data_IF_633232161278
#
_entry.id   IF_633232161278
#
_cell.length_a   1.000
_cell.length_b   1.000
_cell.length_c   1.000
_cell.angle_alpha   90.00
_cell.angle_beta   90.00
_cell.angle_gamma   90.00
#
_symmetry.space_group_name_H-M   'P 1'
#
loop_
_entity.id
_entity.type
_entity.pdbx_description
1 polymer ?
#
# COMPACT_ATOMS: atom_id res chain seq x y z
N UNK A 1 18.80 12.21 24.36
CA UNK A 1 18.77 12.33 23.03
C UNK A 1 17.27 12.83 22.63
N UNK A 2 17.16 14.02 22.26
CA UNK A 2 15.90 14.38 22.04
C UNK A 2 15.48 13.89 20.16
N UNK A 3 14.67 13.32 19.76
CA UNK A 3 13.76 12.36 18.50
C UNK A 3 13.98 13.56 17.90
N UNK A 4 14.79 13.55 16.51
CA UNK A 4 14.67 14.43 15.46
C UNK A 4 13.00 14.55 14.88
N UNK A 5 12.73 15.97 14.72
CA UNK A 5 11.14 16.06 13.86
C UNK A 5 10.94 15.18 12.85
N UNK A 6 10.89 14.01 13.09
CA UNK A 6 10.10 13.06 11.80
C UNK A 6 8.45 13.58 11.75
N UNK A 7 8.01 13.24 10.74
CA UNK A 7 6.82 13.23 10.32
C UNK A 7 5.96 11.93 10.92
N UNK A 8 4.68 11.89 11.63
CA UNK A 8 4.01 11.06 12.19
C UNK A 8 3.39 10.29 11.06
N UNK A 9 4.43 9.08 10.93
CA UNK A 9 3.73 8.31 9.40
C UNK A 9 2.63 7.28 10.59
N UNK A 10 2.05 6.55 9.41
CA UNK A 10 1.24 5.56 10.38
C UNK A 10 2.05 3.93 9.65
N UNK A 11 3.43 3.75 10.09
CA UNK A 11 3.71 2.60 10.35
C UNK A 11 2.73 1.63 10.90
N UNK A 12 3.23 0.46 10.42
CA UNK A 12 2.52 -0.89 10.93
C UNK A 12 3.09 -0.74 12.72
N UNK A 13 2.77 -1.51 13.06
CA UNK A 13 3.27 -1.46 14.87
C UNK A 13 4.71 -2.51 14.61
N UNK A 14 5.53 -2.03 15.28
CA UNK A 14 6.85 -2.65 15.75
C UNK A 14 7.33 -4.12 16.26
N UNK A 15 6.38 -5.06 15.32
CA UNK A 15 6.55 -5.58 16.40
C UNK A 15 7.17 -7.27 15.21
N UNK A 16 7.65 -8.35 15.75
CA UNK A 16 8.08 -9.56 15.22
C UNK A 16 8.22 -10.71 16.07
N UNK A 17 7.98 -11.99 15.22
CA UNK A 17 7.50 -13.36 16.23
C UNK A 17 9.06 -13.95 16.04
N UNK A 18 9.59 -14.18 17.09
CA UNK A 18 10.74 -14.87 17.08
C UNK A 18 10.78 -16.60 17.07
N UNK A 19 11.15 -17.58 16.31
CA UNK A 19 11.24 -18.91 16.60
C UNK A 19 12.61 -18.95 16.37
N UNK A 20 13.23 -19.93 17.67
CA UNK A 20 14.40 -20.18 18.05
C UNK A 20 14.38 -21.82 17.68
N UNK A 21 15.27 -22.40 16.49
CA UNK A 21 15.94 -23.51 16.10
C UNK A 21 17.05 -23.79 16.67
N UNK A 22 17.60 -25.05 16.84
CA UNK A 22 18.85 -25.92 16.98
C UNK A 22 20.20 -25.37 16.17
N UNK A 23 21.66 -25.16 16.51
CA UNK A 23 22.49 -24.81 16.13
C UNK A 23 22.04 -23.03 16.36
N UNK A 24 21.56 -22.46 16.59
CA UNK A 24 21.30 -20.96 17.01
C UNK A 24 20.76 -19.81 15.88
N UNK A 25 19.89 -20.97 14.64
CA UNK A 25 18.52 -20.08 14.05
C UNK A 25 17.97 -19.45 14.46
N UNK A 26 17.47 -18.61 13.87
CA UNK A 26 16.45 -17.87 14.51
C UNK A 26 15.51 -17.34 13.12
N UNK A 27 14.10 -17.67 13.25
CA UNK A 27 13.29 -17.82 12.09
C UNK A 27 12.65 -16.14 12.54
N UNK A 28 12.53 -15.29 12.27
CA UNK A 28 11.67 -13.70 12.33
C UNK A 28 10.38 -14.11 11.09
N UNK A 29 9.80 -13.41 11.71
CA UNK A 29 7.80 -13.65 11.06
C UNK A 29 7.19 -12.22 11.38
N UNK A 30 6.45 -11.34 10.91
CA UNK A 30 5.45 -10.06 11.21
C UNK A 30 4.46 -11.07 11.48
N UNK A 31 3.77 -10.63 12.79
CA UNK A 31 2.99 -11.33 13.51
C UNK A 31 1.87 -10.97 12.79
N UNK A 32 1.84 -9.86 11.77
CA UNK A 32 0.91 -9.49 11.34
C UNK A 32 0.14 -10.67 9.94
N UNK A 33 -1.01 -11.10 9.88
CA UNK A 33 -1.88 -12.01 9.05
C UNK A 33 -2.12 -10.56 8.08
N UNK A 34 -1.78 -11.06 6.79
CA UNK A 34 -1.57 -10.56 5.61
C UNK A 34 -3.46 -10.67 5.60
N UNK A 35 -4.41 -9.44 5.37
CA UNK A 35 -5.35 -9.41 4.74
C UNK A 35 -6.06 -9.39 4.07
N UNK A 36 -7.49 -9.76 3.30
CA UNK A 36 -7.43 -9.78 1.95
C UNK A 36 -7.06 -8.54 0.87
N UNK A 37 -6.48 -8.62 0.28
CA UNK A 37 -5.77 -7.78 -0.57
C UNK A 37 -6.07 -8.51 -2.59
N UNK A 38 -6.23 -6.85 -3.21
CA UNK A 38 -6.24 -6.86 -4.72
C UNK A 38 -5.08 -8.04 -5.38
N UNK A 39 -5.30 -9.13 -6.34
CA UNK A 39 -4.97 -9.61 -6.83
C UNK A 39 -3.99 -9.41 -8.00
N UNK A 40 -4.56 -8.24 -8.14
CA UNK A 40 -3.67 -6.83 -9.21
C UNK A 40 -4.21 -5.89 -9.51
N UNK A 41 -3.45 -4.91 -10.03
CA UNK A 41 -3.48 -3.55 -10.11
C UNK A 41 -4.66 -3.24 -10.85
N UNK A 42 -5.51 -4.17 -11.86
CA UNK A 42 -6.43 -4.38 -12.55
C UNK A 42 -8.09 -4.17 -11.86
N UNK A 43 -8.35 -5.31 -10.48
CA UNK A 43 -9.07 -5.15 -9.40
C UNK A 43 -9.41 -3.93 -8.92
N UNK A 44 -8.42 -3.00 -8.81
CA UNK A 44 -8.53 -1.21 -8.05
C UNK A 44 -9.20 -0.50 -9.15
N UNK A 45 -8.91 -0.93 -10.55
CA UNK A 45 -9.26 0.05 -11.68
C UNK A 45 -10.67 -0.51 -11.58
N UNK A 46 -10.88 -1.30 -11.79
CA UNK A 46 -12.45 -1.77 -11.81
C UNK A 46 -13.04 -1.65 -10.96
N UNK A 47 -12.56 -1.72 -9.21
CA UNK A 47 -13.36 -1.07 -8.24
C UNK A 47 -13.83 0.38 -8.12
N UNK A 48 -12.65 1.34 -8.69
CA UNK A 48 -13.05 2.92 -8.65
C UNK A 48 -13.59 3.11 -10.08
N UNK A 49 -13.56 2.89 -10.90
CA UNK A 49 -14.49 2.70 -12.21
C UNK A 49 -16.11 2.59 -11.75
N UNK A 50 -16.36 1.83 -10.78
CA UNK A 50 -17.68 1.71 -10.06
C UNK A 50 -17.72 1.99 -8.90
N UNK A 51 -17.10 2.43 -7.80
CA UNK A 51 -17.37 3.16 -6.66
C UNK A 51 -17.15 5.04 -6.97
N UNK A 52 -15.97 5.10 -7.90
CA UNK A 52 -16.03 6.32 -8.35
C UNK A 52 -16.04 6.90 -9.89
N UNK A 53 -16.98 6.52 -10.63
CA UNK A 53 -16.81 6.91 -12.47
C UNK A 53 -16.50 8.50 -12.48
N UNK A 54 -17.14 9.43 -11.86
CA UNK A 54 -16.84 10.74 -12.27
C UNK A 54 -15.75 11.27 -12.33
N UNK A 55 -14.19 10.39 -11.12
CA UNK A 55 -12.85 10.67 -11.09
C UNK A 55 -12.17 10.80 -12.59
N UNK A 56 -11.27 11.46 -12.92
CA UNK A 56 -10.42 11.06 -13.74
C UNK A 56 -9.55 9.96 -13.64
N UNK A 57 -9.86 9.16 -14.16
CA UNK A 57 -8.75 8.15 -14.41
C UNK A 57 -7.49 8.60 -15.13
N UNK A 58 -7.77 8.75 -16.31
CA UNK A 58 -6.75 8.73 -17.18
C UNK A 58 -6.86 10.80 -18.13
N UNK A 59 -6.05 10.93 -18.20
CA UNK A 59 -5.54 12.22 -18.71
C UNK A 59 -4.54 12.53 -19.63
N UNK A 60 -5.25 12.74 -20.81
CA UNK A 60 -4.02 13.30 -21.90
C UNK A 60 -3.71 14.66 -22.64
N UNK A 61 -2.49 15.06 -23.04
CA UNK A 61 -2.86 16.60 -23.43
C UNK A 61 -3.54 16.77 -24.80
N UNK A 62 -3.86 17.71 -24.98
CA UNK A 62 -5.18 18.10 -25.96
C UNK A 62 -4.73 19.46 -26.76
N UNK A 63 -3.47 19.72 -27.12
CA UNK A 63 -3.10 21.31 -27.70
C UNK A 63 -2.94 21.96 -25.80
N UNK A 64 -3.35 23.23 -26.03
CA UNK A 64 -3.61 23.50 -24.64
C UNK A 64 -4.15 23.18 -23.08
N UNK A 65 -5.11 21.76 -23.36
CA UNK A 65 -6.20 21.61 -22.95
C UNK A 65 -5.73 20.28 -22.25
N UNK A 66 -6.28 19.43 -21.56
CA UNK A 66 -6.81 17.96 -21.36
C UNK A 66 -7.80 17.36 -22.04
N UNK A 67 -7.55 16.20 -22.53
CA UNK A 67 -8.54 15.10 -22.79
C UNK A 67 -8.62 14.49 -22.13
N UNK A 68 -9.84 14.17 -21.09
CA UNK A 68 -9.72 13.48 -20.01
C UNK A 68 -10.74 11.89 -20.23
N UNK A 69 -10.42 11.25 -19.64
CA UNK A 69 -11.60 9.86 -19.38
C UNK A 69 -11.61 9.95 -17.70
N UNK A 70 -12.84 9.34 -17.51
CA UNK A 70 -13.60 9.21 -16.34
C UNK A 70 -14.19 7.80 -15.90
#
# INVERSE_FOLDING_TARGET
>A
MTKAPFASLRFAPPAVDIERRAGGVQVLRSPQSLQPYARCLGEHLERWAREAPERVFLAERAGAGWRRLT
#
